data_IF_033453603423
#
_entry.id   IF_033453603423
#
_cell.length_a   1.000
_cell.length_b   1.000
_cell.length_c   1.000
_cell.angle_alpha   90.00
_cell.angle_beta   90.00
_cell.angle_gamma   90.00
#
_symmetry.space_group_name_H-M   'P 1'
#
loop_
_entity.id
_entity.type
_entity.pdbx_description
1 polymer ?
#
# COMPACT_ATOMS: atom_id res chain seq x y z
N UNK A 1 17.10 14.85 -7.37
CA UNK A 1 16.23 13.81 -6.34
C UNK A 1 15.45 12.90 -6.79
N UNK A 2 16.06 11.39 -6.96
CA UNK A 2 15.02 10.48 -7.52
C UNK A 2 13.65 10.51 -7.18
N UNK A 3 12.67 10.49 -7.96
CA UNK A 3 11.78 10.59 -7.04
C UNK A 3 11.04 9.11 -7.11
N UNK A 4 11.45 8.46 -5.62
CA UNK A 4 11.11 7.39 -5.05
C UNK A 4 9.47 6.99 -5.29
N UNK A 5 8.69 7.73 -5.39
CA UNK A 5 7.50 7.38 -5.61
C UNK A 5 7.02 6.60 -6.98
N UNK A 6 7.84 7.01 -7.82
CA UNK A 6 6.84 6.05 -9.03
C UNK A 6 7.84 5.11 -9.25
N UNK A 7 7.56 3.64 -9.91
CA UNK A 7 8.05 2.40 -10.15
C UNK A 7 8.72 2.24 -11.54
N UNK A 8 10.22 2.23 -11.73
CA UNK A 8 10.73 2.07 -12.68
C UNK A 8 10.51 0.52 -13.33
N UNK A 9 10.67 0.67 -14.30
CA UNK A 9 10.38 -0.88 -14.91
C UNK A 9 11.73 -0.80 -16.16
N UNK A 10 12.18 -1.96 -16.35
CA UNK A 10 13.08 -2.85 -16.89
C UNK A 10 12.82 -3.91 -17.26
N UNK A 11 13.10 -4.05 -18.78
CA UNK A 11 12.87 -5.24 -19.45
C UNK A 11 11.45 -5.92 -19.21
N UNK A 12 10.65 -5.01 -18.53
CA UNK A 12 9.13 -5.76 -18.64
C UNK A 12 8.97 -5.90 -16.85
N UNK A 13 10.00 -5.66 -16.28
CA UNK A 13 9.93 -6.18 -14.60
C UNK A 13 9.84 -4.53 -13.54
N UNK A 14 9.43 -4.37 -13.00
CA UNK A 14 9.35 -4.01 -11.91
C UNK A 14 10.62 -3.96 -11.27
N UNK A 15 11.45 -2.48 -10.92
CA UNK A 15 12.93 -2.86 -10.58
C UNK A 15 12.30 -2.42 -8.96
N UNK A 16 13.12 -3.01 -8.18
CA UNK A 16 13.38 -2.35 -6.36
C UNK A 16 13.75 -0.80 -6.09
N UNK A 17 13.21 -0.73 -5.37
CA UNK A 17 13.58 0.43 -4.77
C UNK A 17 15.09 0.90 -4.07
N UNK A 18 15.75 1.55 -4.71
CA UNK A 18 17.29 2.31 -3.42
C UNK A 18 16.41 2.74 -2.07
N UNK A 19 15.92 1.73 -1.31
CA UNK A 19 15.81 2.05 0.21
C UNK A 19 16.77 2.57 0.96
N UNK A 20 17.07 4.28 1.24
CA UNK A 20 17.48 4.26 2.61
C UNK A 20 16.61 4.17 4.08
N UNK A 21 17.22 3.70 4.54
CA UNK A 21 16.15 3.54 5.85
C UNK A 21 16.17 4.85 6.56
N UNK A 22 14.77 5.40 7.24
CA UNK A 22 14.89 6.23 7.80
C UNK A 22 15.79 6.42 9.49
N UNK A 23 15.63 7.42 9.96
CA UNK A 23 16.11 6.96 11.41
C UNK A 23 15.43 6.11 12.58
N UNK A 24 14.10 7.14 11.92
CA UNK A 24 13.02 6.01 13.05
C UNK A 24 12.81 4.68 12.59
N UNK A 25 12.84 4.06 10.98
CA UNK A 25 13.09 2.45 10.80
C UNK A 25 14.26 1.85 11.31
N UNK A 26 15.51 2.59 11.56
CA UNK A 26 16.47 2.08 12.10
C UNK A 26 16.53 1.28 13.67
N UNK A 27 15.77 2.35 14.62
CA UNK A 27 15.60 1.89 15.89
C UNK A 27 14.24 0.52 15.81
N UNK A 28 13.29 0.50 14.72
CA UNK A 28 12.37 -0.43 14.83
C UNK A 28 13.36 -2.07 14.50
N UNK A 29 14.30 -1.52 13.26
CA UNK A 29 15.19 -2.36 13.07
C UNK A 29 16.09 -3.01 13.64
N UNK A 30 16.56 -2.53 14.86
CA UNK A 30 17.60 -2.71 15.94
C UNK A 30 16.68 -3.43 17.15
N UNK A 31 15.43 -2.82 17.14
CA UNK A 31 14.61 -3.49 18.27
C UNK A 31 14.39 -5.16 17.74
N UNK A 32 13.96 -5.16 16.93
CA UNK A 32 13.22 -6.37 15.86
C UNK A 32 14.13 -7.72 15.68
N UNK A 33 15.63 -7.20 15.56
CA UNK A 33 16.32 -8.28 15.68
C UNK A 33 17.14 -8.89 16.96
N UNK A 34 16.72 -8.10 18.12
CA UNK A 34 17.15 -8.62 19.45
C UNK A 34 15.57 -9.61 19.49
N UNK A 35 14.75 -9.75 19.07
CA UNK A 35 13.79 -10.58 19.53
C UNK A 35 14.16 -12.03 18.51
N UNK A 36 13.86 -13.47 19.46
CA UNK A 36 14.09 -14.60 19.32
C UNK A 36 12.85 -15.14 18.25
N UNK A 37 13.57 -14.96 16.74
CA UNK A 37 12.70 -15.08 15.60
C UNK A 37 12.42 -17.01 15.64
N UNK A 38 11.19 -17.60 15.11
CA UNK A 38 11.34 -18.85 14.53
C UNK A 38 12.20 -19.42 13.23
N UNK A 39 12.52 -20.44 13.20
CA UNK A 39 13.31 -20.51 11.85
C UNK A 39 13.17 -20.19 10.34
N UNK A 40 12.26 -20.64 10.72
CA UNK A 40 11.20 -20.17 9.29
C UNK A 40 9.99 -19.85 8.85
N UNK A 41 10.54 -18.43 9.62
CA UNK A 41 9.63 -16.84 10.10
C UNK A 41 10.48 -16.02 9.32
N UNK A 42 9.92 -15.00 8.24
CA UNK A 42 10.77 -13.87 7.58
C UNK A 42 10.10 -12.58 7.99
N UNK A 43 10.70 -12.07 8.48
CA UNK A 43 9.98 -10.07 8.79
C UNK A 43 10.49 -8.66 8.28
N UNK A 44 9.37 -8.86 7.43
CA UNK A 44 10.01 -7.18 6.60
C UNK A 44 9.13 -6.07 6.78
N UNK A 45 9.73 -5.24 7.10
CA UNK A 45 9.11 -3.75 7.62
C UNK A 45 8.99 -3.24 6.17
N UNK A 46 7.92 -2.52 5.88
CA UNK A 46 7.29 -1.53 4.33
C UNK A 46 7.03 0.12 5.10
N UNK A 47 6.15 0.17 3.87
CA UNK A 47 5.65 1.61 4.32
C UNK A 47 6.26 3.11 4.65
N UNK A 48 5.38 3.96 4.65
CA UNK A 48 6.23 5.10 4.70
C UNK A 48 6.82 5.41 6.10
N UNK A 49 6.93 4.52 7.06
CA UNK A 49 7.50 4.54 8.18
C UNK A 49 9.26 4.00 8.12
N UNK A 50 9.40 3.08 6.99
CA UNK A 50 10.55 2.91 5.98
C UNK A 50 11.39 4.12 5.30
N UNK A 51 10.38 4.76 4.78
CA UNK A 51 10.80 5.59 3.80
C UNK A 51 11.48 6.95 3.83
N UNK A 52 10.76 7.90 5.25
CA UNK A 52 10.65 9.40 5.69
C UNK A 52 10.86 9.19 7.26
N UNK A 53 11.62 9.98 7.86
CA UNK A 53 11.48 10.63 8.90
C UNK A 53 10.51 11.65 8.88
N UNK A 54 9.75 12.07 7.83
CA UNK A 54 8.61 13.34 8.61
C UNK A 54 7.25 12.01 8.26
N UNK A 55 6.84 11.93 9.45
CA UNK A 55 5.82 11.12 9.35
C UNK A 55 4.24 11.88 9.70
N UNK A 56 3.17 11.34 8.92
CA UNK A 56 2.10 11.56 9.16
C UNK A 56 2.06 11.41 10.39
N UNK A 57 1.19 12.45 11.30
CA UNK A 57 0.89 11.81 13.16
C UNK A 57 0.07 10.13 12.79
N UNK A 58 -0.84 10.22 12.34
CA UNK A 58 -1.45 8.67 11.57
C UNK A 58 -0.70 7.62 11.04
N UNK A 59 0.31 7.54 10.46
CA UNK A 59 1.05 6.63 10.05
C UNK A 59 1.56 5.73 11.09
N UNK A 60 1.63 4.52 10.92
CA UNK A 60 1.95 3.01 11.08
C UNK A 60 2.55 2.71 10.73
N UNK A 61 3.22 1.55 11.58
CA UNK A 61 4.05 0.81 10.99
C UNK A 61 4.07 -0.66 10.72
N UNK A 62 4.32 -0.74 9.85
CA UNK A 62 3.75 -1.87 8.80
C UNK A 62 4.79 -3.00 8.40
N UNK A 63 4.14 -3.81 8.98
CA UNK A 63 5.19 -5.08 8.87
C UNK A 63 4.38 -5.93 7.62
N UNK A 64 5.44 -7.22 7.15
CA UNK A 64 4.93 -8.65 6.72
C UNK A 64 5.43 -9.38 7.50
N UNK A 65 4.81 -10.51 8.28
CA UNK A 65 5.52 -11.86 8.49
C UNK A 65 4.94 -12.77 7.64
N UNK A 66 6.29 -13.60 7.12
CA UNK A 66 6.20 -14.85 5.85
C UNK A 66 6.33 -15.83 7.04
N UNK A 67 5.30 -16.94 7.14
CA UNK A 67 5.72 -18.47 8.12
C UNK A 67 4.47 -19.18 7.41
N UNK A 68 5.19 -20.12 7.61
CA UNK A 68 4.26 -21.51 7.52
C UNK A 68 3.56 -22.26 9.36
N UNK A 69 3.86 -21.45 10.17
CA UNK A 69 3.33 -21.49 11.38
C UNK A 69 2.45 -20.54 12.19
N UNK A 70 2.01 -20.81 13.10
CA UNK A 70 1.43 -19.74 13.87
C UNK A 70 2.19 -18.82 14.48
N UNK A 71 2.71 -17.51 14.34
CA UNK A 71 3.24 -16.26 14.62
C UNK A 71 2.37 -15.58 15.74
N UNK A 72 1.55 -15.88 16.32
CA UNK A 72 0.39 -15.33 17.33
C UNK A 72 1.90 -14.76 18.57
N UNK A 73 2.35 -15.56 18.97
CA UNK A 73 2.95 -15.18 20.16
C UNK A 73 4.10 -14.24 20.01
N UNK A 74 4.73 -14.14 18.81
CA UNK A 74 5.69 -13.24 18.02
C UNK A 74 4.93 -11.68 17.21
N UNK A 75 4.22 -11.49 17.49
CA UNK A 75 2.58 -10.64 16.99
C UNK A 75 3.38 -10.05 18.17
N UNK A 76 2.55 -10.51 19.58
CA UNK A 76 1.85 -10.29 20.62
C UNK A 76 3.92 -10.03 21.31
N UNK A 77 4.63 -10.40 21.17
CA UNK A 77 6.22 -9.84 21.27
C UNK A 77 6.95 -8.67 20.60
N UNK A 78 6.41 -8.53 19.32
CA UNK A 78 6.79 -7.25 18.65
C UNK A 78 5.72 -6.11 18.99
N UNK A 79 4.55 -6.43 19.57
CA UNK A 79 3.74 -4.95 20.07
C UNK A 79 3.72 -4.84 20.88
N UNK A 80 4.46 -5.67 22.08
CA UNK A 80 5.08 -5.28 23.56
C UNK A 80 6.74 -4.72 23.33
N UNK A 81 7.22 -5.31 22.35
CA UNK A 81 8.84 -4.73 22.25
C UNK A 81 9.22 -2.92 21.75
N UNK A 82 7.93 -3.65 20.71
CA UNK A 82 7.87 -1.63 19.86
C UNK A 82 7.05 -0.91 20.60
N UNK A 83 6.55 -0.44 22.08
CA UNK A 83 5.52 0.07 22.75
C UNK A 83 6.33 1.21 22.32
N UNK A 84 7.35 1.63 22.77
CA UNK A 84 8.39 2.77 22.92
C UNK A 84 8.25 3.79 21.59
N UNK A 85 7.48 3.14 20.30
CA UNK A 85 6.79 4.22 19.42
C UNK A 85 6.13 4.71 19.16
N UNK A 86 4.91 4.57 19.93
CA UNK A 86 3.81 5.00 20.65
C UNK A 86 3.17 5.21 19.30
N UNK A 87 3.13 4.12 18.30
CA UNK A 87 2.60 4.01 16.88
C UNK A 87 1.70 3.23 16.34
N UNK A 88 0.18 2.93 15.86
CA UNK A 88 -0.17 1.66 15.82
C UNK A 88 0.78 0.59 14.48
N UNK A 89 0.57 -0.31 15.17
CA UNK A 89 1.41 -1.43 14.16
C UNK A 89 0.46 -2.28 13.62
N UNK A 90 0.63 -2.43 11.96
CA UNK A 90 0.19 -3.04 11.35
C UNK A 90 0.92 -4.50 10.85
N UNK A 91 0.09 -5.41 11.36
CA UNK A 91 0.89 -6.70 10.91
C UNK A 91 0.21 -7.70 9.67
N UNK A 92 0.63 -7.83 8.89
CA UNK A 92 0.08 -9.06 7.52
C UNK A 92 0.90 -10.21 7.95
N UNK A 93 0.32 -11.32 8.45
CA UNK A 93 1.27 -12.66 8.02
C UNK A 93 0.77 -13.53 7.06
N UNK A 94 1.62 -13.70 6.36
CA UNK A 94 1.44 -14.67 4.98
C UNK A 94 1.32 -15.63 4.88
N UNK A 95 1.63 -16.78 4.35
CA UNK A 95 2.32 -18.18 4.25
C UNK A 95 2.79 -18.11 3.05
N UNK A 96 3.69 -18.90 2.47
CA UNK A 96 4.73 -18.45 1.08
C UNK A 96 3.39 -19.12 -0.14
N UNK A 97 2.37 -19.80 0.01
CA UNK A 97 1.53 -19.75 -0.10
C UNK A 97 0.64 -18.77 -1.07
N UNK A 98 0.39 -17.76 -0.27
CA UNK A 98 -0.26 -16.50 0.05
C UNK A 98 0.41 -15.55 -0.74
N UNK A 99 1.73 -15.46 -0.27
CA UNK A 99 2.42 -14.41 -1.01
C UNK A 99 2.76 -14.82 -2.60
N UNK A 100 3.09 -16.23 -3.09
CA UNK A 100 3.19 -16.23 -4.15
C UNK A 100 1.24 -16.11 -5.02
N UNK A 101 0.66 -16.34 -4.77
CA UNK A 101 -1.19 -15.39 -5.12
C UNK A 101 -1.09 -14.28 -5.10
N UNK A 102 -0.26 -13.25 -4.14
CA UNK A 102 -0.54 -12.49 -4.11
C UNK A 102 0.40 -11.50 -5.14
N UNK A 103 -0.05 -10.60 -6.35
CA UNK A 103 0.55 -9.98 -6.92
C UNK A 103 0.86 -8.86 -6.18
N UNK A 104 -0.14 -8.27 -5.59
CA UNK A 104 0.38 -6.94 -4.40
C UNK A 104 1.76 -7.59 -3.07
N UNK A 105 1.56 -8.01 -3.22
CA UNK A 105 2.60 -8.73 -1.77
C UNK A 105 3.88 -8.43 -2.31
N UNK A 106 4.10 -9.74 -3.46
CA UNK A 106 5.17 -9.44 -4.02
C UNK A 106 5.62 -8.40 -4.77
N UNK A 107 4.82 -7.61 -5.33
CA UNK A 107 5.31 -6.24 -5.94
C UNK A 107 5.91 -5.72 -4.60
N UNK A 108 5.39 -5.46 -4.01
CA UNK A 108 5.86 -4.45 -2.43
C UNK A 108 6.79 -5.23 -1.79
N UNK A 109 7.12 -6.57 -1.17
CA UNK A 109 8.10 -6.80 -0.44
C UNK A 109 9.33 -7.19 -1.85
N UNK A 110 8.88 -7.32 -2.75
CA UNK A 110 10.16 -7.59 -4.00
C UNK A 110 10.96 -6.12 -4.20
N UNK A 111 10.10 -4.49 -3.84
CA UNK A 111 10.47 -4.14 -4.55
C UNK A 111 10.35 -2.48 -3.55
N UNK A 112 9.76 -2.56 -2.56
CA UNK A 112 9.55 -1.51 -1.03
C UNK A 112 8.90 -2.10 -0.18
N UNK A 113 10.82 -2.95 0.31
CA UNK A 113 10.67 -3.18 1.96
C UNK A 113 11.75 -3.35 2.46
N UNK A 114 12.22 -3.65 3.56
CA UNK A 114 13.57 -4.12 3.65
C UNK A 114 13.15 -5.33 4.74
N UNK A 115 14.05 -6.64 4.58
CA UNK A 115 14.29 -7.78 5.15
C UNK A 115 15.05 -7.18 6.54
N UNK A 116 14.19 -7.83 7.37
CA UNK A 116 14.64 -7.58 8.81
C UNK A 116 15.90 -8.24 10.07
N UNK A 117 14.67 -9.53 9.53
CA UNK A 117 14.70 -10.84 10.29
C UNK A 117 14.36 -11.84 9.37
N UNK A 118 15.25 -13.14 9.86
CA UNK A 118 14.96 -14.48 9.58
C UNK A 118 15.60 -14.79 8.14
N UNK A 119 15.40 -15.77 7.80
CA UNK A 119 15.62 -16.08 6.14
C UNK A 119 14.75 -15.23 4.95
N UNK A 120 15.84 -14.66 4.43
CA UNK A 120 15.29 -13.80 3.40
C UNK A 120 14.56 -14.82 2.06
N UNK A 121 13.27 -14.36 1.51
CA UNK A 121 12.95 -14.46 0.55
C UNK A 121 13.23 -14.26 -0.67
N UNK A 122 13.48 -14.82 -1.90
CA UNK A 122 14.11 -14.61 -2.95
C UNK A 122 12.73 -14.79 -3.66
N UNK A 123 12.79 -13.39 -4.43
CA UNK A 123 11.38 -13.45 -5.25
C UNK A 123 11.55 -13.65 -6.49
N UNK A 124 10.87 -13.69 -7.29
CA UNK A 124 10.98 -14.07 -8.87
C UNK A 124 10.50 -12.38 -9.48
N UNK A 125 11.39 -11.61 -10.48
CA UNK A 125 11.22 -10.37 -10.70
C UNK A 125 9.69 -10.24 -11.05
N UNK A 126 8.65 -9.02 -10.08
CA UNK A 126 7.72 -9.20 -10.75
C UNK A 126 7.51 -7.83 -12.36
N UNK A 127 6.36 -8.85 -12.89
CA UNK A 127 6.42 -8.31 -13.93
C UNK A 127 5.57 -7.29 -14.26
N UNK A 128 5.89 -6.54 -14.99
CA UNK A 128 4.77 -5.14 -15.22
C UNK A 128 4.13 -5.40 -16.29
N UNK A 129 3.31 -5.88 -16.33
CA UNK A 129 2.20 -6.52 -17.23
C UNK A 129 0.61 -6.67 -16.64
N UNK A 130 0.08 -6.71 -17.41
CA UNK A 130 -1.73 -6.52 -17.68
C UNK A 130 -2.26 -7.49 -16.09
N UNK A 131 -1.53 -8.73 -15.81
CA UNK A 131 -2.02 -9.54 -14.58
C UNK A 131 -1.78 -9.19 -13.70
N UNK A 132 -0.72 -8.82 -13.46
CA UNK A 132 0.15 -8.26 -12.18
C UNK A 132 -1.01 -6.82 -11.84
N UNK A 133 -1.20 -6.17 -13.18
CA UNK A 133 -2.13 -4.71 -12.58
C UNK A 133 -3.57 -5.45 -11.84
N UNK A 134 -3.91 -6.15 -13.05
CA UNK A 134 -5.13 -6.57 -12.58
C UNK A 134 -5.53 -7.36 -11.19
N UNK A 135 -4.38 -7.91 -11.07
CA UNK A 135 -4.29 -8.53 -8.97
C UNK A 135 -3.86 -7.57 -8.23
N UNK A 136 -3.32 -6.57 -8.70
CA UNK A 136 -3.06 -5.45 -7.68
C UNK A 136 -4.62 -4.53 -7.45
N UNK A 137 -5.66 -4.18 -8.71
CA UNK A 137 -6.15 -4.07 -9.16
C UNK A 137 -7.82 -4.32 -7.91
N UNK A 138 -7.79 -5.65 -7.94
CA UNK A 138 -8.50 -6.39 -7.40
C UNK A 138 -8.05 -6.65 -5.85
N UNK A 139 -7.09 -6.51 -5.20
CA UNK A 139 -6.77 -6.79 -4.19
C UNK A 139 -7.58 -5.25 -3.26
N UNK A 140 -7.56 -4.07 -4.37
CA UNK A 140 -8.11 -2.78 -3.38
C UNK A 140 -9.35 -2.61 -3.89
N UNK A 141 -10.02 -3.21 -4.40
CA UNK A 141 -11.81 -3.22 -4.92
C UNK A 141 -12.67 -3.68 -3.87
N UNK A 142 -12.19 -4.73 -2.73
CA UNK A 142 -13.17 -4.66 -2.00
C UNK A 142 -12.99 -3.32 -0.82
N UNK A 143 -11.86 -2.80 -0.56
CA UNK A 143 -11.63 -1.63 0.25
C UNK A 143 -12.36 -0.59 -0.74
N UNK A 144 -12.02 0.04 -1.95
CA UNK A 144 -13.13 1.09 -2.22
C UNK A 144 -14.75 0.29 -2.59
N UNK A 145 -15.38 -0.60 -2.59
CA UNK A 145 -16.09 -0.94 -2.31
C UNK A 145 -16.99 -0.36 -0.98
N UNK A 146 -16.19 -0.78 0.19
CA UNK A 146 -16.04 -0.35 1.34
C UNK A 146 -16.35 0.52 1.82
N UNK A 147 -15.65 1.90 1.22
CA UNK A 147 -15.55 3.06 1.07
C UNK A 147 -17.12 4.07 0.51
N UNK A 148 -17.49 3.45 -0.28
CA UNK A 148 -19.26 3.61 -0.88
C UNK A 148 -20.16 3.48 0.69
N UNK A 149 -19.88 2.67 1.44
CA UNK A 149 -20.76 2.41 3.01
C UNK A 149 -20.23 2.95 4.11
N UNK A 150 -19.54 3.14 4.50
CA UNK A 150 -19.05 3.41 5.39
C UNK A 150 -18.87 5.57 5.97
N UNK A 151 -18.96 5.51 6.87
CA UNK A 151 -19.03 7.10 7.43
C UNK A 151 -17.85 6.77 8.47
N UNK A 152 -17.20 6.06 9.10
CA UNK A 152 -16.30 6.42 10.05
C UNK A 152 -14.88 6.93 9.52
N UNK A 153 -14.32 7.82 10.35
CA UNK A 153 -13.47 8.47 9.77
C UNK A 153 -11.83 8.03 9.36
N UNK A 154 -11.54 6.84 10.43
CA UNK A 154 -9.77 5.75 9.98
C UNK A 154 -10.25 5.64 8.61
N UNK A 155 -11.61 4.30 8.81
CA UNK A 155 -11.76 3.89 7.47
C UNK A 155 -11.98 4.70 6.50
N UNK A 156 -12.57 6.11 6.16
CA UNK A 156 -12.63 7.07 4.75
C UNK A 156 -10.99 7.22 4.35
N UNK A 157 -10.10 7.77 5.46
CA UNK A 157 -8.87 7.80 4.86
C UNK A 157 -8.07 6.49 4.01
N UNK A 158 -8.46 5.19 4.87
CA UNK A 158 -7.67 3.83 4.16
C UNK A 158 -8.68 3.84 2.50
N UNK A 159 -9.76 3.82 2.66
CA UNK A 159 -10.98 4.20 1.32
C UNK A 159 -9.96 4.65 0.25
N UNK A 160 -10.58 5.81 0.99
CA UNK A 160 -9.52 7.24 -0.05
C UNK A 160 -8.59 6.80 -0.39
N UNK A 161 -7.39 6.27 0.12
CA UNK A 161 -6.02 6.10 -0.13
C UNK A 161 -6.34 5.08 -1.46
N UNK A 162 -7.17 3.86 -1.07
CA UNK A 162 -7.18 2.78 -2.36
C UNK A 162 -7.68 3.35 -3.43
N UNK A 163 -9.51 3.95 -3.01
CA UNK A 163 -9.93 4.33 -4.78
C UNK A 163 -8.54 5.49 -5.43
N UNK A 164 -7.63 6.62 -4.65
CA UNK A 164 -7.10 7.52 -5.45
C UNK A 164 -5.78 6.41 -6.28
N UNK A 165 -5.34 5.11 -5.40
CA UNK A 165 -4.54 4.33 -5.68
C UNK A 165 -4.69 3.77 -7.07
N UNK A 166 -6.02 2.99 -7.11
CA UNK A 166 -6.12 2.42 -8.19
C UNK A 166 -5.83 3.02 -9.68
N UNK A 167 -6.06 4.68 -9.49
CA UNK A 167 -5.66 5.60 -10.72
C UNK A 167 -3.95 5.65 -11.26
N UNK A 168 -3.22 5.06 -10.42
CA UNK A 168 -2.11 4.23 -10.90
C UNK A 168 -1.95 3.47 -11.50
N UNK A 169 -2.84 2.31 -11.19
CA UNK A 169 -3.02 1.08 -12.21
C UNK A 169 -3.46 1.31 -13.43
N UNK A 170 -4.71 2.19 -13.26
CA UNK A 170 -5.78 2.06 -14.46
C UNK A 170 -4.57 3.25 -15.17
N UNK A 171 -3.59 4.31 -14.96
CA UNK A 171 -2.61 5.20 -15.84
C UNK A 171 -1.83 4.07 -16.33
N UNK A 172 -0.88 3.30 -15.47
CA UNK A 172 0.06 2.32 -16.04
C UNK A 172 -0.60 1.27 -16.95
N UNK A 173 -2.21 0.38 -17.21
CA UNK A 173 -3.03 0.32 -18.01
C UNK A 173 -3.01 0.78 -19.26
N UNK A 174 -3.28 2.19 -19.64
CA UNK A 174 -3.66 3.37 -20.68
C UNK A 174 -1.94 3.23 -21.16
N UNK A 175 -1.08 3.84 -20.00
CA UNK A 175 0.19 4.51 -20.85
C UNK A 175 1.41 3.59 -20.70
N UNK A 176 1.53 2.32 -20.00
CA UNK A 176 2.06 1.20 -20.14
C UNK A 176 3.60 1.56 -19.79
N UNK A 177 4.00 2.82 -19.24
CA UNK A 177 5.58 3.63 -18.78
C UNK A 177 5.82 3.57 -17.69
N UNK A 178 4.95 3.99 -16.45
CA UNK A 178 4.65 4.53 -15.23
C UNK A 178 3.57 3.74 -14.15
N UNK A 179 4.32 3.68 -13.02
CA UNK A 179 3.40 2.81 -11.83
C UNK A 179 3.65 3.84 -10.49
N UNK A 180 2.91 4.50 -10.23
CA UNK A 180 2.78 5.26 -8.31
C UNK A 180 1.55 4.35 -7.77
N UNK A 181 2.39 4.10 -6.55
CA UNK A 181 0.88 4.67 -5.22
C UNK A 181 0.58 5.78 -4.73
N UNK A 182 1.79 6.87 -4.67
CA UNK A 182 1.93 7.90 -4.09
C UNK A 182 0.94 8.62 -4.17
N UNK A 183 0.13 9.26 -3.13
CA UNK A 183 -1.41 10.24 -3.68
C UNK A 183 -1.06 11.27 -4.22
N UNK A 184 -0.61 12.26 -4.50
CA UNK A 184 -0.20 13.42 -5.41
C UNK A 184 -0.36 13.00 -6.76
N UNK A 185 1.03 12.36 -6.87
CA UNK A 185 0.96 11.85 -8.32
C UNK A 185 -0.29 11.15 -8.89
N UNK A 186 -1.14 10.29 -8.16
CA UNK A 186 -2.58 9.67 -8.55
C UNK A 186 -3.71 10.07 -8.58
N UNK A 187 -3.56 11.39 -7.62
CA UNK A 187 -4.69 12.66 -7.88
C UNK A 187 -4.18 13.17 -8.96
N UNK A 188 -3.32 13.48 -9.69
CA UNK A 188 -2.89 13.85 -10.70
C UNK A 188 -3.03 13.41 -12.35
N UNK A 189 -3.25 12.18 -11.87
CA UNK A 189 -3.44 10.95 -12.79
C UNK A 189 -4.92 11.29 -13.22
N UNK A 190 -5.76 10.95 -11.79
CA UNK A 190 -6.78 11.05 -11.85
C UNK A 190 -7.76 12.25 -12.61
N UNK A 191 -7.22 13.32 -12.34
CA UNK A 191 -7.80 14.00 -12.80
C UNK A 191 -7.65 14.48 -14.52
N UNK A 192 -6.45 13.70 -15.12
CA UNK A 192 -6.21 13.65 -16.11
C UNK A 192 -6.62 12.76 -17.03
N UNK A 193 -7.24 11.49 -16.60
CA UNK A 193 -8.32 10.68 -16.89
C UNK A 193 -9.55 10.97 -17.23
N UNK A 194 -9.85 11.63 -15.78
CA UNK A 194 -11.57 12.24 -15.65
C UNK A 194 -11.02 13.40 -14.90
N UNK A 195 -11.58 15.04 -15.14
CA UNK A 195 -11.59 16.22 -14.51
C UNK A 195 -12.10 16.46 -13.57
N UNK A 196 -13.63 15.94 -13.84
CA UNK A 196 -14.88 15.78 -12.61
C UNK A 196 -14.22 14.97 -11.65
N UNK A 197 -13.58 13.61 -11.50
CA UNK A 197 -13.77 13.17 -10.76
C UNK A 197 -11.84 12.85 -9.79
N UNK A 198 -10.97 13.73 -10.89
CA UNK A 198 -10.21 14.07 -10.16
C UNK A 198 -9.91 15.32 -9.46
N UNK A 199 -10.64 16.11 -9.98
CA UNK A 199 -11.38 18.16 -9.11
C UNK A 199 -12.00 17.07 -7.56
N UNK A 200 -12.74 16.11 -7.74
CA UNK A 200 -13.65 15.77 -6.42
C UNK A 200 -12.72 14.71 -5.40
N UNK A 201 -12.08 14.40 -6.26
CA UNK A 201 -11.27 13.02 -5.17
C UNK A 201 -10.03 14.70 -4.71
N UNK A 202 -9.53 15.43 -5.11
CA UNK A 202 -8.50 16.46 -4.26
C UNK A 202 -9.38 16.87 -3.29
N UNK A 203 -10.73 17.84 -3.71
CA UNK A 203 -11.50 18.29 -3.10
C UNK A 203 -11.72 17.18 -1.59
N UNK A 204 -11.99 16.37 -1.50
CA UNK A 204 -12.00 14.75 -0.60
C UNK A 204 -11.06 15.22 0.26
N UNK A 205 -9.77 15.11 -0.54
CA UNK A 205 -8.35 14.80 0.16
C UNK A 205 -8.09 15.94 1.17
N UNK A 206 -8.39 17.43 0.70
CA UNK A 206 -8.24 18.53 1.34
C UNK A 206 -8.97 19.25 2.76
N UNK A 207 -10.31 17.55 2.35
CA UNK A 207 -11.46 18.15 3.50
C UNK A 207 -11.21 17.01 4.49
N UNK A 208 -10.77 16.38 4.29
CA UNK A 208 -10.53 14.51 4.84
C UNK A 208 -10.17 14.86 6.80
N UNK A 209 -9.08 15.67 6.62
CA UNK A 209 -8.82 16.00 8.22
C UNK A 209 -9.83 16.81 8.83
N UNK A 210 -10.23 17.49 8.41
CA UNK A 210 -11.36 19.15 8.51
C UNK A 210 -12.42 18.13 9.36
N UNK A 211 -13.13 17.35 8.31
CA UNK A 211 -14.22 16.95 8.60
C UNK A 211 -14.44 15.57 9.67
N UNK A 212 -15.31 15.96 10.87
CA UNK A 212 -16.01 14.52 11.76
C UNK A 212 -16.66 13.79 11.12
N UNK A 213 -17.10 14.24 10.06
CA UNK A 213 -18.36 13.31 9.25
C UNK A 213 -18.25 13.29 7.98
N UNK A 214 -18.30 12.61 6.84
CA UNK A 214 -18.60 12.52 5.60
C UNK A 214 -20.30 13.29 5.73
N UNK A 215 -20.67 13.97 4.81
CA UNK A 215 -21.74 14.73 4.53
C UNK A 215 -22.14 13.54 3.60
N UNK A 216 -23.41 13.71 3.52
CA UNK A 216 -24.43 12.67 2.45
C UNK A 216 -24.19 12.75 0.88
N UNK A 217 -23.72 13.91 0.91
CA UNK A 217 -23.12 14.39 -0.64
C UNK A 217 -21.88 14.03 -0.69
N UNK A 218 -20.89 13.87 -0.15
CA UNK A 218 -19.53 13.32 -0.26
C UNK A 218 -19.76 11.69 -0.73
N UNK A 219 -20.51 11.06 0.35
CA UNK A 219 -20.55 9.44 0.34
C UNK A 219 -21.16 9.12 -1.59
N UNK A 220 -21.93 10.22 -2.07
CA UNK A 220 -22.41 10.50 -3.26
C UNK A 220 -21.13 10.30 -4.32
N UNK A 221 -20.42 11.30 -4.30
CA UNK A 221 -19.26 11.04 -4.81
C UNK A 221 -18.30 10.11 -4.64
N UNK A 222 -18.09 9.44 -3.37
CA UNK A 222 -17.14 8.52 -3.31
C UNK A 222 -17.87 7.17 -4.48
N UNK A 223 -18.92 7.17 -4.21
CA UNK A 223 -19.55 6.29 -4.74
C UNK A 223 -19.87 6.25 -6.45
N UNK A 224 -19.91 7.87 -6.82
CA UNK A 224 -19.50 8.23 -8.42
C UNK A 224 -18.18 7.64 -8.85
N UNK A 225 -17.16 8.18 -8.13
CA UNK A 225 -16.02 7.83 -8.31
C UNK A 225 -15.49 6.70 -8.84
N UNK A 226 -16.40 5.72 -7.67
CA UNK A 226 -15.82 4.14 -7.64
C UNK A 226 -16.13 3.40 -8.64
N UNK A 227 -17.82 3.87 -9.17
CA UNK A 227 -19.15 3.40 -10.05
C UNK A 227 -17.74 3.74 -11.49
N UNK A 228 -17.48 4.63 -11.92
CA UNK A 228 -16.55 5.49 -12.79
C UNK A 228 -15.14 4.51 -13.14
N UNK A 229 -14.34 4.48 -12.23
CA UNK A 229 -13.38 3.65 -12.15
C UNK A 229 -13.62 2.30 -11.95
N UNK A 230 -14.47 1.83 -11.38
CA UNK A 230 -14.35 0.00 -12.32
C UNK A 230 -14.73 0.10 -13.31
N UNK A 231 -15.84 0.73 -14.10
CA UNK A 231 -16.18 0.65 -15.55
C UNK A 231 -15.03 0.72 -15.99
N UNK A 232 -14.11 2.12 -16.07
CA UNK A 232 -13.01 1.95 -16.51
C UNK A 232 -11.96 0.58 -16.53
N UNK A 233 -11.92 0.24 -15.52
CA UNK A 233 -10.86 -0.97 -15.08
C UNK A 233 -11.19 -2.51 -15.80
N UNK A 234 -12.70 -2.78 -15.79
CA UNK A 234 -13.86 -3.60 -16.15
C UNK A 234 -13.50 -3.68 -18.16
N UNK A 235 -13.06 -2.51 -18.77
CA UNK A 235 -13.02 -2.21 -20.10
C UNK A 235 -11.55 -2.58 -20.31
N UNK A 236 -10.43 -2.56 -19.51
CA UNK A 236 -9.72 -2.21 -19.56
C UNK A 236 -8.80 -3.45 -19.21
N UNK A 237 -9.55 -4.53 -18.54
CA UNK A 237 -9.49 -6.15 -17.85
C UNK A 237 -10.42 -7.09 -19.26
N UNK A 238 -10.71 -6.53 -19.82
CA UNK A 238 -11.59 -7.51 -21.03
C UNK A 238 -9.90 -7.98 -22.47
#
# INVERSE_FOLDING_TARGET
MNDCRIWKIQKGAFLPFDIVPSQNSNQVVSAIKQLDIPKNTSIYLRGSFLETDILHPNSDVDFVIISETSVLELIQTINTHLAFINRPIEIVCLSSEDLHLSSTYRLLLHTRSLHIAGPEVVFDPVLANLETMRGHYFHYKPHMLAATLSLSKPLRIMQLKQITRSYGILHFMLDGSEFSRDIPTCLKWANQMNKQNGAELIRLWDTVDSLNAYMKEDLSVVKSVFLENSKLAMEMFK
#
